data_IF_118130699417
#
_entry.id   IF_118130699417
#
_cell.length_a   1.000
_cell.length_b   1.000
_cell.length_c   1.000
_cell.angle_alpha   90.00
_cell.angle_beta   90.00
_cell.angle_gamma   90.00
#
_symmetry.space_group_name_H-M   'P 1'
#
loop_
_entity.id
_entity.type
_entity.pdbx_description
1 polymer ?
#
# COMPACT_ATOMS: atom_id res chain seq x y z
N UNK A 1 12.33 6.21 -12.31
CA UNK A 1 11.47 5.42 -12.58
C UNK A 1 10.21 5.65 -11.05
N UNK A 2 8.95 5.67 -11.50
CA UNK A 2 8.42 6.04 -9.80
C UNK A 2 8.86 4.70 -9.30
N UNK A 3 8.22 5.12 -7.78
CA UNK A 3 8.07 3.66 -7.18
C UNK A 3 6.99 2.93 -7.17
N UNK A 4 6.43 2.33 -7.89
CA UNK A 4 5.10 1.46 -7.84
C UNK A 4 4.56 0.66 -6.35
N UNK A 5 3.50 1.14 -5.86
CA UNK A 5 2.84 0.60 -5.11
C UNK A 5 1.05 0.22 -5.22
N UNK A 6 1.15 -1.23 -4.91
CA UNK A 6 -0.05 -2.36 -5.44
C UNK A 6 -0.56 -2.24 -4.20
N UNK A 7 -2.30 -2.62 -4.16
CA UNK A 7 -3.31 -2.51 -3.17
C UNK A 7 -4.12 -3.29 -3.47
N UNK A 8 -4.01 -4.31 -3.13
CA UNK A 8 -5.29 -5.33 -3.45
C UNK A 8 -6.69 -5.18 -3.11
N UNK A 9 -7.20 -3.98 -1.99
CA UNK A 9 -8.35 -4.11 -1.62
C UNK A 9 -8.58 -2.75 -1.53
N UNK A 10 -10.04 -3.12 -2.51
CA UNK A 10 -10.59 -1.57 -2.55
C UNK A 10 -11.01 -0.94 -1.84
N UNK A 11 -11.84 -1.60 -0.42
CA UNK A 11 -12.38 -0.60 0.31
C UNK A 11 -11.59 0.07 1.39
N UNK A 12 -10.10 0.10 1.12
CA UNK A 12 -9.16 0.75 1.58
C UNK A 12 -8.22 1.58 0.84
N UNK A 13 -8.28 1.23 -0.54
CA UNK A 13 -7.41 1.50 -1.60
C UNK A 13 -7.44 3.04 -1.97
N UNK A 14 -8.52 4.03 -1.66
CA UNK A 14 -8.73 5.37 -1.41
C UNK A 14 -7.39 5.85 0.00
N UNK A 15 -8.20 5.51 0.83
CA UNK A 15 -7.36 6.21 2.24
C UNK A 15 -6.16 5.87 2.13
N UNK A 16 -5.44 4.54 1.77
CA UNK A 16 -4.12 4.36 1.82
C UNK A 16 -3.20 5.28 0.83
N UNK A 17 -3.92 5.53 -0.63
CA UNK A 17 -3.56 5.90 -1.35
C UNK A 17 -3.66 7.47 -0.81
N UNK A 18 -4.54 7.96 -0.88
CA UNK A 18 -4.41 9.22 -0.07
C UNK A 18 -3.23 9.47 0.91
N UNK A 19 -3.33 8.76 1.87
CA UNK A 19 -2.31 8.89 2.84
C UNK A 19 -0.60 8.77 2.07
N UNK A 20 -0.84 8.09 1.16
CA UNK A 20 0.47 7.96 0.14
C UNK A 20 0.82 9.02 -0.47
N UNK A 21 0.16 9.87 -0.81
CA UNK A 21 0.00 11.00 -1.83
C UNK A 21 0.19 12.33 -1.23
N UNK A 22 -0.45 12.01 -0.07
CA UNK A 22 -0.02 13.29 0.84
C UNK A 22 1.51 13.40 1.37
N UNK A 23 1.98 12.88 1.38
CA UNK A 23 3.73 12.26 1.85
C UNK A 23 4.86 12.34 1.16
N UNK A 24 4.48 12.19 -0.40
CA UNK A 24 5.11 12.22 -1.23
C UNK A 24 4.43 12.34 -2.88
N UNK A 25 4.57 12.97 -3.90
CA UNK A 25 5.08 13.63 -5.01
C UNK A 25 3.91 12.40 -5.91
N UNK A 26 3.27 12.46 -6.32
CA UNK A 26 2.60 11.94 -7.71
C UNK A 26 4.02 11.66 -8.85
N UNK A 27 4.76 12.56 -8.93
CA UNK A 27 5.82 12.19 -10.21
C UNK A 27 6.99 10.85 -9.44
N UNK A 28 6.87 10.52 -8.19
CA UNK A 28 7.91 10.02 -7.30
C UNK A 28 7.06 8.62 -7.38
N UNK A 29 5.83 8.12 -7.10
CA UNK A 29 4.92 7.12 -6.21
C UNK A 29 3.71 7.42 -7.59
N UNK A 30 3.87 5.92 -7.85
CA UNK A 30 2.61 5.57 -8.36
C UNK A 30 1.73 4.17 -7.86
N UNK A 31 0.58 4.77 -7.43
CA UNK A 31 0.01 3.68 -6.73
C UNK A 31 -1.21 3.19 -7.62
N UNK A 32 -1.39 1.78 -7.59
CA UNK A 32 -2.00 0.98 -8.37
C UNK A 32 -2.98 -0.12 -7.72
N UNK A 33 -3.95 -0.16 -7.80
CA UNK A 33 -5.15 -0.58 -7.13
C UNK A 33 -5.94 -2.10 -7.49
N UNK A 34 -5.68 -3.34 -7.57
CA UNK A 34 -6.38 -4.52 -8.36
C UNK A 34 -6.85 -5.59 -7.13
N UNK A 35 -8.50 -5.46 -7.47
CA UNK A 35 -9.49 -6.04 -6.94
C UNK A 35 -9.11 -7.73 -7.41
N UNK A 36 -8.62 -8.97 -6.92
CA UNK A 36 -8.54 -10.35 -7.31
C UNK A 36 -10.00 -10.69 -7.32
N UNK A 37 -10.17 -10.97 -8.23
CA UNK A 37 -11.78 -11.64 -9.56
C UNK A 37 -12.03 -12.89 -8.47
N UNK A 38 -12.87 -13.16 -7.33
CA UNK A 38 -13.38 -14.03 -6.70
C UNK A 38 -12.40 -14.35 -5.25
N UNK A 39 -11.71 -13.25 -4.82
CA UNK A 39 -11.03 -13.79 -3.79
C UNK A 39 -11.36 -12.63 -3.27
N UNK A 40 -11.95 -12.43 -1.95
CA UNK A 40 -12.57 -11.60 -0.73
C UNK A 40 -11.37 -11.85 0.64
N UNK A 41 -11.83 -10.64 1.26
CA UNK A 41 -10.83 -10.15 2.37
C UNK A 41 -9.14 -10.24 2.05
N UNK A 42 -8.46 -10.21 1.22
CA UNK A 42 -6.77 -9.76 0.79
C UNK A 42 -6.82 -7.73 1.47
N UNK A 43 -5.69 -8.10 1.73
CA UNK A 43 -5.40 -6.69 1.68
C UNK A 43 -3.97 -7.03 1.91
N UNK A 44 -3.13 -6.85 0.68
CA UNK A 44 -1.51 -7.12 0.20
C UNK A 44 -1.17 -5.79 0.11
N UNK A 45 -0.29 -4.95 0.87
CA UNK A 45 0.52 -4.15 0.07
C UNK A 45 1.91 -4.26 -0.27
N UNK A 46 2.45 -3.82 -1.61
CA UNK A 46 3.25 -4.28 -1.99
C UNK A 46 4.08 -3.12 -2.31
N UNK A 47 5.26 -2.83 -2.34
CA UNK A 47 6.08 -0.84 -2.85
C UNK A 47 7.22 -1.75 -3.47
N UNK A 48 8.10 -1.34 -4.55
CA UNK A 48 8.49 -1.98 -5.36
C UNK A 48 8.88 -3.38 -5.42
N UNK A 49 7.45 -4.19 -5.67
CA UNK A 49 7.42 -5.49 -5.73
C UNK A 49 7.58 -6.40 -4.10
N UNK A 50 7.77 -6.03 -3.28
CA UNK A 50 8.37 -6.52 -1.92
C UNK A 50 6.93 -6.17 -1.43
N UNK A 51 6.29 -7.35 -0.69
CA UNK A 51 5.17 -7.34 0.05
C UNK A 51 5.58 -6.53 1.58
N UNK A 52 5.08 -5.61 1.88
CA UNK A 52 5.30 -4.54 2.84
C UNK A 52 3.72 -4.72 4.19
N UNK A 53 2.86 -5.34 3.67
CA UNK A 53 1.41 -5.56 4.69
C UNK A 53 0.86 -6.75 4.07
N UNK A 54 0.26 -7.12 4.45
CA UNK A 54 -0.34 -8.51 4.45
C UNK A 54 -1.64 -9.10 5.44
N UNK A 55 -2.31 -8.76 5.05
CA UNK A 55 -3.82 -9.37 6.34
C UNK A 55 -3.28 -10.81 6.05
N UNK A 56 -3.39 -11.19 5.03
CA UNK A 56 -3.78 -12.98 4.89
C UNK A 56 -2.01 -13.59 5.82
N UNK A 57 -0.91 -13.11 5.80
CA UNK A 57 0.56 -13.29 7.06
C UNK A 57 -0.21 -12.61 8.33
N UNK A 58 -1.08 -11.96 8.58
CA UNK A 58 -1.68 -11.89 10.10
C UNK A 58 -1.86 -10.26 10.49
N UNK A 59 -1.13 -9.34 9.66
CA UNK A 59 -1.00 -7.96 10.07
C UNK A 59 -2.26 -7.11 9.90
N UNK A 60 -2.94 -7.74 9.69
CA UNK A 60 -4.87 -7.08 9.61
C UNK A 60 -5.23 -6.15 8.39
N UNK A 61 -6.40 -5.09 8.87
CA UNK A 61 -6.30 -4.26 8.08
C UNK A 61 -5.49 -3.12 8.47
N UNK A 62 -5.31 -1.92 7.49
CA UNK A 62 -4.77 -0.76 7.94
C UNK A 62 -5.17 0.22 8.26
N UNK A 63 -5.91 -0.13 9.70
CA UNK A 63 -6.36 0.31 10.73
C UNK A 63 -6.03 1.69 11.65
N UNK A 64 -5.04 1.35 12.25
CA UNK A 64 -3.83 1.87 12.97
C UNK A 64 -3.04 2.60 11.97
N UNK A 65 -2.45 4.35 12.78
CA UNK A 65 -1.22 4.98 12.60
C UNK A 65 -0.01 4.43 12.28
N UNK A 66 0.44 2.99 13.22
CA UNK A 66 1.64 2.71 13.37
C UNK A 66 1.38 1.67 11.62
N UNK A 67 0.54 0.47 11.18
CA UNK A 67 0.46 0.01 10.02
C UNK A 67 0.46 0.81 9.07
N UNK A 68 0.05 2.23 8.75
CA UNK A 68 -0.01 2.90 7.79
C UNK A 68 1.45 3.82 7.68
N UNK A 69 2.11 3.90 9.05
CA UNK A 69 3.13 4.52 8.85
C UNK A 69 4.68 3.27 8.31
N UNK A 70 4.34 1.94 8.62
CA UNK A 70 4.97 0.61 7.97
C UNK A 70 4.81 1.10 6.76
N UNK A 71 3.86 1.20 6.17
CA UNK A 71 3.56 1.05 4.40
C UNK A 71 4.59 2.41 4.30
N UNK A 72 4.52 3.80 4.68
CA UNK A 72 5.17 5.06 4.21
C UNK A 72 6.84 4.60 4.77
N UNK A 73 6.82 4.12 5.91
CA UNK A 73 8.36 3.80 5.46
C UNK A 73 9.05 2.96 4.63
N UNK A 74 8.44 2.15 4.01
CA UNK A 74 9.16 1.24 2.84
C UNK A 74 9.23 1.93 1.78
N UNK A 75 7.86 2.87 1.65
CA UNK A 75 7.98 4.07 0.50
C UNK A 75 9.04 5.00 0.67
N UNK A 76 9.31 5.53 1.23
CA UNK A 76 10.33 6.45 1.64
C UNK A 76 11.68 5.38 1.75
N UNK A 77 12.00 4.52 2.01
CA UNK A 77 12.81 3.74 1.40
C UNK A 77 12.97 2.66 0.44
N UNK A 78 12.31 2.83 -0.54
CA UNK A 78 12.13 2.46 -1.79
C UNK A 78 12.70 4.23 -2.90
N UNK A 79 12.16 5.21 -2.25
CA UNK A 79 12.92 6.31 -2.84
C UNK A 79 14.38 6.79 -2.93
N UNK A 80 15.00 6.45 -1.70
CA UNK A 80 16.24 6.45 -1.55
C UNK A 80 17.39 5.57 -2.07
#
# INVERSE_FOLDING_TARGET
>A
MPVKVMITYWPKFEKIKQAILTKFDDTEVEVEGYGTPGITGYLEVEVAGKLVHSKKAGDGYVDSDGKMQKILNAVKAALA
#
